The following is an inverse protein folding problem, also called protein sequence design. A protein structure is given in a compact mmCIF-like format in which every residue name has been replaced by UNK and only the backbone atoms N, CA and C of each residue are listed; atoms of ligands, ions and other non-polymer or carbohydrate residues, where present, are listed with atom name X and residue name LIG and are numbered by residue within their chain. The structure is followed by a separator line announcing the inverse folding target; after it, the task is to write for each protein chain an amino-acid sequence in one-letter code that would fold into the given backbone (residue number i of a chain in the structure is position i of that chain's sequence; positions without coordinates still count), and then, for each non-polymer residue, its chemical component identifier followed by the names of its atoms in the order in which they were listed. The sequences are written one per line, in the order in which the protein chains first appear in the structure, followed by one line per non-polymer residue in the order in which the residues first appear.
data_IF_748292289143
#
_entry.id   IF_748292289143
#
_cell.length_a   1.000
_cell.length_b   1.000
_cell.length_c   1.000
_cell.angle_alpha   90.00
_cell.angle_beta   90.00
_cell.angle_gamma   90.00
#
_symmetry.space_group_name_H-M   'P 1'
#
loop_
_entity.id
_entity.type
_entity.pdbx_description
1 polymer ?
#
# COMPACT_ATOMS: atom_id res chain seq x y z
N UNK A 1 1.38 16.89 -2.09
CA UNK A 1 0.47 16.13 -0.91
C UNK A 1 0.75 14.84 -0.92
N UNK A 2 0.44 13.51 -2.07
CA UNK A 2 1.26 12.63 -1.42
C UNK A 2 2.59 11.96 -0.71
N UNK A 3 3.36 12.94 -0.75
CA UNK A 3 4.59 12.28 0.02
C UNK A 3 4.14 12.82 1.79
N UNK A 4 3.13 13.86 1.78
CA UNK A 4 2.68 13.98 3.24
C UNK A 4 1.87 13.26 4.22
N UNK A 5 0.96 12.20 3.29
CA UNK A 5 -0.07 11.35 4.19
C UNK A 5 0.98 9.63 4.17
N UNK A 6 1.67 9.60 3.43
CA UNK A 6 2.45 8.32 3.04
C UNK A 6 3.47 8.24 4.08
N UNK A 7 4.40 9.25 3.82
CA UNK A 7 5.62 9.10 4.86
C UNK A 7 5.45 9.20 6.17
N UNK A 8 4.27 9.23 7.56
CA UNK A 8 4.33 8.70 8.29
C UNK A 8 3.70 7.71 8.33
N UNK A 9 3.30 6.58 7.55
CA UNK A 9 2.70 5.44 7.22
C UNK A 9 4.38 4.61 7.16
N UNK A 10 5.19 4.86 6.28
CA UNK A 10 6.58 4.82 5.85
C UNK A 10 7.74 4.79 6.74
N UNK A 11 7.73 6.17 7.64
CA UNK A 11 8.59 6.20 8.65
C UNK A 11 8.29 5.23 9.99
N UNK A 12 7.05 4.72 10.12
CA UNK A 12 6.87 3.78 10.81
C UNK A 12 6.84 2.53 10.62
N UNK A 13 6.93 2.04 9.25
CA UNK A 13 6.55 1.14 8.72
C UNK A 13 7.92 0.01 8.51
N UNK A 14 9.17 0.80 7.73
CA UNK A 14 10.21 0.38 7.21
C UNK A 14 11.13 0.23 8.47
N UNK A 15 11.27 1.28 9.61
CA UNK A 15 12.26 0.95 10.44
C UNK A 15 11.94 -0.31 11.38
N UNK A 16 10.56 -1.10 11.49
CA UNK A 16 10.21 -1.36 11.90
C UNK A 16 10.39 -3.18 11.40
N UNK A 17 10.02 -2.82 10.33
CA UNK A 17 10.62 -4.14 8.86
C UNK A 17 11.95 -4.57 9.21
N UNK A 18 12.90 -3.67 9.37
CA UNK A 18 14.12 -3.74 9.46
C UNK A 18 14.66 -4.66 10.65
N UNK A 19 14.31 -3.87 11.82
CA UNK A 19 13.94 -4.41 13.37
C UNK A 19 13.50 -6.16 13.50
N UNK A 20 12.93 -6.56 12.74
CA UNK A 20 12.32 -7.52 12.57
C UNK A 20 12.75 -8.45 11.54
N UNK A 21 14.17 -7.81 10.45
CA UNK A 21 14.70 -8.93 10.19
C UNK A 21 16.42 -8.89 10.34
N UNK A 22 16.94 -10.02 10.27
CA UNK A 22 17.91 -10.48 10.69
C UNK A 22 19.20 -10.04 9.80
N UNK A 23 19.33 -8.44 9.84
CA UNK A 23 20.04 -8.27 9.22
C UNK A 23 19.52 -6.45 8.29
N UNK A 24 20.79 -6.03 7.81
CA UNK A 24 20.38 -4.51 7.17
C UNK A 24 20.26 -3.90 5.99
N UNK A 25 20.60 -5.56 4.95
CA UNK A 25 20.35 -5.75 3.68
C UNK A 25 19.33 -5.43 3.15
N UNK A 26 18.99 -4.73 2.24
CA UNK A 26 17.46 -4.25 1.61
C UNK A 26 17.87 -4.47 0.06
N UNK A 27 16.52 -5.62 -0.25
CA UNK A 27 15.89 -5.25 -2.23
C UNK A 27 14.64 -4.68 -1.40
N UNK A 28 14.92 -3.19 -2.78
CA UNK A 28 13.63 -2.79 -2.70
C UNK A 28 12.99 -2.87 -4.34
N UNK A 29 11.80 -3.16 -4.59
CA UNK A 29 11.36 -3.28 -5.70
C UNK A 29 10.31 -2.38 -5.97
N UNK A 30 10.63 -2.07 -7.00
CA UNK A 30 9.98 -0.67 -7.45
C UNK A 30 10.05 0.89 -6.28
N UNK A 31 11.41 0.88 -6.39
CA UNK A 31 11.85 1.72 -5.64
C UNK A 31 11.66 3.02 -5.84
N UNK A 32 11.25 3.64 -7.20
CA UNK A 32 10.90 5.24 -7.60
C UNK A 32 12.02 6.67 -7.22
N UNK A 33 11.61 6.42 -6.28
CA UNK A 33 12.14 8.06 -5.85
C UNK A 33 13.27 7.47 -4.44
N UNK A 34 13.32 6.88 -4.36
CA UNK A 34 14.09 5.66 -2.99
C UNK A 34 13.43 6.54 -1.61
N UNK A 35 12.38 6.22 -1.44
CA UNK A 35 11.81 7.13 -0.37
C UNK A 35 12.32 6.14 1.07
N UNK A 36 12.06 4.42 0.62
CA UNK A 36 12.30 3.31 1.81
C UNK A 36 13.64 3.97 2.31
N UNK A 37 14.57 4.23 1.07
CA UNK A 37 16.34 4.04 1.67
C UNK A 37 16.71 5.45 2.29
N UNK A 38 15.56 6.30 2.17
CA UNK A 38 15.97 7.61 3.03
C UNK A 38 15.48 7.60 4.55
N UNK A 39 13.83 6.91 4.48
CA UNK A 39 13.60 6.38 5.76
C UNK A 39 14.27 5.02 6.48
N UNK A 40 15.01 4.32 5.89
CA UNK A 40 16.12 3.22 6.52
C UNK A 40 16.73 3.98 7.45
N UNK A 41 17.04 5.22 7.31
CA UNK A 41 18.27 5.51 8.36
C UNK A 41 19.10 4.79 8.36
N UNK A 42 20.19 4.95 9.38
CA UNK A 42 21.54 4.16 10.02
C UNK A 42 21.48 2.33 10.09
N UNK A 43 20.23 1.82 10.00
CA UNK A 43 20.28 0.72 9.99
C UNK A 43 20.49 -0.08 8.37
N UNK A 44 21.11 0.41 7.52
CA UNK A 44 21.08 0.27 6.38
C UNK A 44 22.26 -0.56 6.39
N UNK A 45 22.72 -1.75 6.09
CA UNK A 45 24.21 -2.11 5.55
C UNK A 45 24.47 -2.18 4.04
N UNK A 46 23.21 -2.59 3.11
CA UNK A 46 23.48 -2.69 2.01
C UNK A 46 21.88 -2.19 1.37
N UNK A 47 22.30 -1.65 0.46
CA UNK A 47 20.69 -1.45 -0.33
C UNK A 47 20.81 -1.84 -2.22
N UNK A 48 20.00 -2.09 -2.61
CA UNK A 48 19.68 -2.62 -3.88
C UNK A 48 18.32 -2.04 -4.22
N UNK A 49 18.05 -1.10 -4.95
CA UNK A 49 16.36 -0.17 -5.60
C UNK A 49 16.55 -1.35 -7.43
N UNK A 50 15.78 -1.66 -7.81
CA UNK A 50 14.98 -2.35 -8.36
C UNK A 50 13.80 -1.47 -9.13
N UNK A 51 14.16 -0.62 -10.29
CA UNK A 51 12.63 0.29 -10.96
C UNK A 51 12.58 0.36 -12.55
N UNK A 52 11.69 0.03 -13.24
CA UNK A 52 11.80 0.33 -14.48
C UNK A 52 12.01 1.68 -15.17
N UNK A 53 12.70 2.61 -14.01
CA UNK A 53 13.61 3.86 -14.66
C UNK A 53 14.64 3.65 -13.98
N UNK A 54 15.70 4.22 -14.36
CA UNK A 54 16.88 4.45 -13.38
C UNK A 54 16.87 5.41 -12.19
N UNK A 55 17.82 5.41 -11.24
CA UNK A 55 17.37 6.08 -10.40
C UNK A 55 16.85 7.68 -10.02
N UNK A 56 15.58 7.86 -9.88
CA UNK A 56 15.16 9.56 -9.93
C UNK A 56 16.09 10.56 -9.27
N UNK A 57 15.82 11.57 -9.86
CA UNK A 57 16.68 12.65 -9.16
C UNK A 57 16.50 12.92 -7.47
N UNK A 58 17.87 12.85 -7.01
CA UNK A 58 17.66 13.12 -5.69
C UNK A 58 17.77 11.39 -4.75
N UNK A 59 17.99 10.34 -5.87
CA UNK A 59 18.04 9.01 -5.13
C UNK A 59 19.61 8.52 -4.71
N UNK A 60 19.87 8.74 -3.97
CA UNK A 60 21.89 8.87 -3.50
C UNK A 60 22.19 6.69 -3.43
N UNK A 61 21.24 6.07 -3.95
CA UNK A 61 21.51 4.46 -3.91
C UNK A 61 21.55 4.00 -5.44
N UNK A 62 22.20 2.51 -5.67
CA UNK A 62 22.41 2.05 -6.15
C UNK A 62 20.72 1.66 -7.01
N UNK A 63 20.42 1.57 -7.99
CA UNK A 63 19.34 1.54 -8.67
C UNK A 63 19.44 0.51 -9.79
N UNK A 64 19.32 -0.71 -10.10
CA UNK A 64 19.11 -1.12 -11.39
C UNK A 64 17.91 -1.17 -11.90
N UNK A 65 18.60 -0.83 -13.32
CA UNK A 65 16.56 -0.88 -14.34
C UNK A 65 16.66 -2.11 -14.92
N UNK A 66 15.39 -2.20 -14.32
CA UNK A 66 14.43 -3.77 -14.67
C UNK A 66 12.91 -3.82 -14.95
N UNK A 67 12.64 -4.85 -15.49
CA UNK A 67 11.25 -4.95 -15.60
C UNK A 67 10.70 -6.03 -14.81
N UNK A 68 10.47 -5.78 -13.31
CA UNK A 68 9.48 -6.87 -12.62
C UNK A 68 8.61 -7.86 -13.32
N UNK A 69 8.23 -7.31 -14.12
CA UNK A 69 7.13 -8.14 -15.71
C UNK A 69 8.23 -9.29 -16.07
N UNK A 70 9.32 -9.03 -16.01
CA UNK A 70 10.42 -10.28 -16.29
C UNK A 70 10.69 -11.39 -15.03
N UNK A 71 10.63 -10.76 -13.94
CA UNK A 71 11.15 -11.83 -12.91
C UNK A 71 12.03 -10.62 -11.84
N UNK A 72 12.91 -11.35 -11.36
CA UNK A 72 13.44 -10.39 -10.07
C UNK A 72 14.68 -9.59 -10.70
N UNK A 73 14.96 -9.72 -11.95
CA UNK A 73 16.10 -8.94 -12.51
C UNK A 73 17.69 -9.68 -12.54
N UNK A 74 18.38 -8.81 -12.75
CA UNK A 74 20.03 -8.98 -12.43
C UNK A 74 20.40 -8.61 -10.89
N UNK A 75 19.84 -9.30 -9.60
CA UNK A 75 20.13 -9.69 -8.57
C UNK A 75 20.83 -10.09 -8.52
N UNK A 76 22.63 -9.60 -7.64
CA UNK A 76 23.80 -10.43 -7.60
C UNK A 76 23.31 -11.66 -6.62
N UNK A 77 24.66 -12.60 -6.67
CA UNK A 77 23.95 -13.76 -6.13
C UNK A 77 23.75 -13.93 -4.55
N UNK A 78 23.95 -12.79 -3.92
CA UNK A 78 23.97 -12.39 -3.18
C UNK A 78 23.13 -12.13 -2.13
N UNK A 79 22.58 -12.59 -1.26
CA UNK A 79 20.48 -12.69 -0.93
C UNK A 79 20.98 -11.43 0.21
N UNK A 80 19.40 -10.97 0.11
CA UNK A 80 19.09 -9.68 1.13
C UNK A 80 18.48 -9.93 2.38
N UNK A 81 18.45 -9.30 3.25
CA UNK A 81 17.66 -9.53 4.66
C UNK A 81 16.16 -9.25 4.72
N UNK A 82 16.05 -8.42 3.63
CA UNK A 82 14.24 -7.59 3.80
C UNK A 82 13.81 -7.59 1.61
N UNK A 83 13.39 -7.76 1.34
CA UNK A 83 12.89 -8.03 0.24
C UNK A 83 11.44 -6.86 0.01
N UNK A 84 11.38 -6.03 -0.34
CA UNK A 84 10.48 -4.76 0.14
C UNK A 84 9.72 -4.21 -1.65
N UNK A 85 8.23 -4.66 -1.49
CA UNK A 85 7.76 -4.36 -2.49
C UNK A 85 6.87 -3.13 -2.09
N UNK A 86 6.91 -2.05 -2.02
CA UNK A 86 5.87 -0.95 -1.77
C UNK A 86 5.17 0.06 -3.13
N UNK A 87 3.89 0.26 -2.30
CA UNK A 87 3.29 1.44 -3.15
C UNK A 87 2.36 0.88 -4.29
N UNK A 88 1.69 -0.10 -4.04
CA UNK A 88 1.30 -1.13 -4.82
C UNK A 88 1.99 -1.72 -6.35
N UNK A 89 3.36 -1.88 -5.85
CA UNK A 89 3.73 -2.88 -7.21
C UNK A 89 3.85 -4.16 -7.42
N UNK A 90 2.83 -4.74 -6.37
CA UNK A 90 2.55 -6.36 -6.52
C UNK A 90 1.22 -6.39 -7.56
N UNK A 91 0.39 -5.32 -7.78
CA UNK A 91 -0.87 -5.12 -8.24
C UNK A 91 -0.40 -4.35 -9.65
N UNK A 92 0.48 -4.24 -10.27
CA UNK A 92 0.85 -3.96 -11.82
C UNK A 92 1.82 -5.20 -12.16
N UNK A 93 1.64 -6.30 -11.42
CA UNK A 93 1.99 -7.70 -12.02
C UNK A 93 0.75 -8.58 -12.12
N UNK A 94 0.42 -8.85 -13.39
CA UNK A 94 -0.30 -10.14 -13.73
C UNK A 94 -0.38 -11.24 -12.52
N UNK A 95 -1.33 -11.97 -12.66
CA UNK A 95 -1.55 -13.45 -11.32
C UNK A 95 0.02 -14.09 -11.51
N UNK A 96 0.32 -14.76 -12.65
CA UNK A 96 1.47 -15.39 -12.67
C UNK A 96 2.45 -14.40 -12.56
N UNK A 97 2.93 -13.62 -13.28
CA UNK A 97 4.12 -12.77 -13.07
C UNK A 97 4.29 -12.18 -11.35
N UNK A 98 3.47 -11.89 -10.88
CA UNK A 98 3.37 -11.98 -9.36
C UNK A 98 4.10 -13.44 -8.39
N UNK A 99 3.30 -14.70 -8.82
CA UNK A 99 3.65 -15.49 -8.75
C UNK A 99 5.35 -16.35 -8.93
N UNK A 100 5.81 -15.96 -9.58
CA UNK A 100 7.13 -15.77 -10.34
C UNK A 100 8.03 -14.61 -9.35
N UNK A 101 7.51 -14.00 -9.74
CA UNK A 101 8.53 -13.15 -8.66
C UNK A 101 8.90 -13.27 -7.49
N UNK A 102 7.40 -13.78 -6.82
CA UNK A 102 7.60 -14.40 -5.22
C UNK A 102 8.41 -15.47 -5.34
N UNK A 103 8.44 -16.37 -5.81
CA UNK A 103 8.97 -17.69 -6.22
C UNK A 103 10.74 -17.27 -6.26
N UNK A 104 11.25 -16.61 -7.09
CA UNK A 104 12.66 -16.04 -7.44
C UNK A 104 12.91 -15.32 -6.35
N UNK A 105 12.58 -14.36 -5.62
CA UNK A 105 12.37 -14.14 -4.28
C UNK A 105 12.73 -15.10 -3.40
N UNK A 106 11.67 -15.95 -3.42
CA UNK A 106 11.95 -17.28 -2.03
C UNK A 106 12.90 -18.14 -2.40
N UNK A 107 13.42 -18.33 -3.59
CA UNK A 107 14.79 -19.14 -4.02
C UNK A 107 16.08 -18.41 -3.64
N UNK A 108 16.12 -16.85 -3.90
CA UNK A 108 17.12 -15.57 -3.88
C UNK A 108 17.59 -15.57 -2.27
N UNK A 109 16.92 -15.54 -1.57
CA UNK A 109 16.48 -15.06 -0.65
C UNK A 109 16.95 -16.47 1.14
N UNK A 110 18.11 -15.84 1.61
CA UNK A 110 18.26 -16.95 2.47
C UNK A 110 17.39 -17.13 4.30
N UNK A 111 17.62 -18.25 4.45
CA UNK A 111 16.81 -18.84 5.50
C UNK A 111 16.24 -17.83 6.75
N UNK A 112 15.45 -17.39 6.61
CA UNK A 112 14.93 -16.34 7.91
C UNK A 112 14.30 -14.87 7.55
N UNK A 113 14.93 -14.75 6.29
CA UNK A 113 14.65 -12.93 5.55
C UNK A 113 13.44 -12.87 5.21
N UNK A 114 12.53 -11.86 5.89
CA UNK A 114 11.81 -11.21 5.40
C UNK A 114 11.44 -10.78 4.08
N UNK A 115 9.96 -10.87 3.19
CA UNK A 115 9.67 -10.24 2.41
C UNK A 115 8.06 -9.56 2.41
N UNK A 116 8.03 -8.46 2.21
CA UNK A 116 7.12 -7.73 2.62
C UNK A 116 6.40 -6.86 0.45
N UNK A 117 5.61 -7.12 0.65
CA UNK A 117 5.02 -6.77 -0.90
C UNK A 117 3.62 -6.28 -0.83
N UNK A 118 3.72 -5.09 -1.15
CA UNK A 118 2.27 -4.22 -0.95
C UNK A 118 1.78 -4.14 -2.25
N UNK A 119 0.12 -5.12 -2.25
CA UNK A 119 -0.45 -4.96 -3.33
C UNK A 119 -1.83 -3.77 -2.95
N UNK A 120 -2.37 -3.62 -4.38
CA UNK A 120 -3.59 -2.50 -4.09
C UNK A 120 -4.98 -3.72 -2.56
N UNK A 121 -5.46 -3.38 -2.21
CA UNK A 121 -6.62 -4.11 -1.47
C UNK A 121 -7.92 -4.07 -2.28
N UNK A 122 -8.10 -5.37 -2.38
CA UNK A 122 -9.53 -5.87 -2.90
C UNK A 122 -10.60 -5.46 -2.29
N UNK A 123 -10.76 -5.32 -0.78
CA UNK A 123 -11.86 -4.42 -0.52
C UNK A 123 -11.60 -3.36 0.02
N UNK A 124 -10.79 -2.43 -1.14
CA UNK A 124 -10.47 -0.76 -1.14
C UNK A 124 -12.39 -0.04 -0.89
N UNK A 125 -12.58 0.99 -0.82
CA UNK A 125 -14.12 1.60 -1.00
C UNK A 125 -13.16 2.24 -2.29
N UNK A 126 -12.36 2.38 -3.17
CA UNK A 126 -11.91 3.03 -4.70
C UNK A 126 -12.84 1.99 -5.72
N UNK A 127 -12.91 0.62 -5.10
CA UNK A 127 -13.38 -0.21 -6.71
C UNK A 127 -14.59 -1.37 -5.73
N UNK A 128 -15.35 -1.11 -5.17
CA UNK A 128 -16.84 -1.88 -5.06
C UNK A 128 -17.08 -3.02 -5.74
N UNK A 129 -17.38 -2.93 -7.19
CA UNK A 129 -17.66 -3.33 -7.74
C UNK A 129 -16.90 -4.73 -8.19
N UNK A 130 -15.53 -4.78 -7.70
CA UNK A 130 -14.57 -5.90 -7.81
C UNK A 130 -14.39 -6.78 -6.71
N UNK A 131 -15.36 -6.28 -5.73
CA UNK A 131 -15.38 -7.36 -4.01
C UNK A 131 -15.40 -8.55 -4.46
N UNK A 132 -16.58 -8.89 -5.32
CA UNK A 132 -17.10 -10.34 -5.72
C UNK A 132 -16.71 -10.78 -6.80
N UNK A 133 -15.80 -10.18 -7.88
CA UNK A 133 -15.01 -10.80 -8.81
C UNK A 133 -13.50 -11.66 -8.41
N UNK A 134 -13.98 -13.16 -9.39
CA UNK A 134 -12.71 -13.95 -8.44
C UNK A 134 -11.25 -13.38 -9.15
N UNK A 135 -9.92 -13.73 -8.64
CA UNK A 135 -8.67 -12.97 -8.78
C UNK A 135 -8.21 -14.08 -10.31
N UNK A 136 -8.32 -12.76 -11.30
CA UNK A 136 -7.85 -13.08 -12.53
C UNK A 136 -8.23 -11.75 -13.70
N UNK A 137 -8.39 -12.10 -14.99
CA UNK A 137 -7.77 -11.08 -15.80
C UNK A 137 -9.24 -9.86 -15.80
N UNK A 138 -10.91 -10.44 -15.56
CA UNK A 138 -11.57 -9.66 -15.23
C UNK A 138 -11.21 -9.00 -14.00
N UNK A 139 -11.09 -9.15 -12.89
CA UNK A 139 -10.36 -8.44 -11.91
C UNK A 139 -9.31 -7.13 -12.48
N UNK A 140 -9.10 -6.82 -13.60
CA UNK A 140 -7.98 -5.92 -13.58
C UNK A 140 -8.72 -4.90 -13.86
N UNK A 141 -8.40 -3.51 -13.63
CA UNK A 141 -9.04 -2.57 -14.13
C UNK A 141 -7.81 -1.41 -14.62
N UNK A 142 -8.19 -0.28 -15.20
CA UNK A 142 -6.93 0.61 -15.73
C UNK A 142 -7.18 1.83 -14.55
N UNK A 143 -5.73 2.03 -14.23
CA UNK A 143 -5.04 2.58 -12.67
C UNK A 143 -4.73 4.17 -13.15
N UNK A 144 -4.94 5.13 -12.75
CA UNK A 144 -4.70 6.26 -13.47
C UNK A 144 -2.92 6.95 -12.32
N UNK A 145 -2.11 6.78 -13.25
CA UNK A 145 -1.09 7.05 -12.82
C UNK A 145 0.10 8.15 -13.97
N UNK A 146 -1.13 9.12 -13.84
CA UNK A 146 -0.53 10.10 -15.20
C UNK A 146 -0.58 9.44 -16.02
N UNK A 147 -1.06 8.20 -16.99
CA UNK A 147 -1.75 7.18 -17.86
C UNK A 147 -2.05 6.27 -17.53
N UNK A 148 -3.31 5.33 -17.71
CA UNK A 148 -3.72 4.34 -17.79
C UNK A 148 -2.63 3.07 -17.25
N UNK A 149 -2.77 2.31 -16.60
CA UNK A 149 -1.87 1.34 -16.23
C UNK A 149 -2.47 0.15 -16.03
N UNK A 150 -2.72 -1.08 -16.44
CA UNK A 150 -3.73 -1.70 -15.56
C UNK A 150 -3.18 -2.21 -14.44
N UNK A 151 -4.32 -2.82 -13.67
CA UNK A 151 -3.36 -3.61 -12.09
C UNK A 151 -4.75 -4.37 -11.20
N UNK A 152 -3.81 -4.96 -10.71
CA UNK A 152 -5.17 -6.15 -10.37
C UNK A 152 -4.96 -5.66 -8.78
N UNK A 153 -6.10 -5.67 -8.00
CA UNK A 153 -6.02 -5.50 -6.33
C UNK A 153 -6.33 -6.82 -5.80
N UNK A 154 -6.05 -7.41 -4.61
CA UNK A 154 -5.41 -8.52 -4.01
C UNK A 154 -6.05 -8.72 -3.01
N UNK A 155 -6.97 -9.40 -2.37
CA UNK A 155 -7.45 -9.99 -1.12
C UNK A 155 -5.70 -10.68 -0.23
N UNK A 156 -6.59 -9.98 1.24
CA UNK A 156 -4.97 -10.70 1.79
C UNK A 156 -4.65 -12.51 1.82
N UNK A 157 -5.85 -13.02 1.82
CA UNK A 157 -6.02 -14.79 1.46
C UNK A 157 -5.33 -15.23 0.31
N UNK A 158 -5.38 -14.31 -0.62
CA UNK A 158 -4.98 -14.23 -1.91
C UNK A 158 -3.51 -14.42 -1.86
N UNK A 159 -3.23 -13.35 -1.58
CA UNK A 159 -1.34 -12.65 -1.24
C UNK A 159 -0.74 -14.00 -0.19
N UNK A 160 -1.43 -14.29 0.65
CA UNK A 160 -0.96 -15.33 1.44
C UNK A 160 -0.43 -16.86 0.49
N UNK A 161 -1.90 -17.39 -0.11
CA UNK A 161 -1.22 -18.22 -0.79
C UNK A 161 -0.41 -18.01 -1.70
N UNK A 162 -0.54 -17.05 -2.16
CA UNK A 162 1.04 -17.06 -3.55
C UNK A 162 2.30 -17.17 -2.47
N UNK A 163 2.54 -16.35 -1.14
CA UNK A 163 3.56 -16.87 -0.49
C UNK A 163 3.99 -18.17 -0.27
N UNK A 164 2.88 -19.09 0.37
CA UNK A 164 3.12 -20.48 0.83
C UNK A 164 3.15 -21.17 -0.38
N UNK A 165 2.31 -21.06 -1.64
CA UNK A 165 3.48 -21.43 -2.75
C UNK A 165 4.72 -21.32 -3.40
N UNK A 166 5.33 -20.33 -3.04
CA UNK A 166 6.41 -19.89 -3.13
C UNK A 166 7.19 -20.64 -1.88
N UNK A 167 7.14 -21.14 -0.82
CA UNK A 167 7.54 -21.83 0.12
C UNK A 167 8.15 -20.41 1.59
N UNK A 168 7.39 -19.54 1.23
CA UNK A 168 7.68 -18.56 2.57
C UNK A 168 6.53 -18.56 3.26
N UNK A 169 6.65 -18.57 4.31
CA UNK A 169 5.45 -18.68 6.12
C UNK A 169 4.95 -17.07 5.80
N UNK A 170 3.68 -16.58 5.30
CA UNK A 170 2.77 -15.38 5.69
C UNK A 170 3.16 -15.64 7.40
N UNK A 171 3.21 -14.01 7.51
CA UNK A 171 3.19 -13.50 8.77
C UNK A 171 1.31 -12.91 9.45
N UNK A 172 1.57 -11.88 8.34
CA UNK A 172 0.59 -10.80 8.78
C UNK A 172 0.25 -9.93 7.55
N UNK A 173 -0.87 -9.91 7.52
CA UNK A 173 -1.36 -8.70 6.61
C UNK A 173 -1.85 -7.54 7.02
N UNK A 174 -1.37 -5.87 6.71
CA UNK A 174 -1.32 -4.43 6.79
C UNK A 174 -2.09 -3.93 5.87
N UNK A 175 -2.77 -3.04 6.23
CA UNK A 175 -3.94 -2.31 5.42
C UNK A 175 -3.07 -1.06 5.26
N UNK A 176 -3.23 0.03 4.09
CA UNK A 176 -2.80 1.17 4.07
C UNK A 176 -4.18 2.39 3.45
N UNK A 177 -4.17 3.62 3.86
CA UNK A 177 -5.15 4.36 3.69
C UNK A 177 -6.53 3.74 3.40
N UNK A 178 -7.34 3.44 4.57
CA UNK A 178 -8.38 2.94 4.48
C UNK A 178 -9.85 3.31 4.02
N UNK A 179 -9.74 4.98 4.41
CA UNK A 179 -10.35 5.54 4.25
C UNK A 179 -10.55 7.14 3.36
N UNK A 180 -9.09 7.56 2.90
CA UNK A 180 -7.90 8.62 2.33
C UNK A 180 -7.49 7.77 1.67
N UNK A 181 -7.81 6.93 1.06
CA UNK A 181 -6.48 6.17 -0.42
C UNK A 181 -6.55 7.28 -1.33
N UNK A 182 -5.55 7.25 -1.82
CA UNK A 182 -5.51 8.62 -2.88
C UNK A 182 -5.95 9.10 -4.18
N UNK A 183 -6.83 7.41 -3.96
CA UNK A 183 -7.99 7.67 -5.97
C UNK A 183 -9.49 7.66 -5.03
N UNK A 184 -9.28 7.89 -3.60
CA UNK A 184 -10.92 8.24 -3.45
C UNK A 184 -11.34 9.84 -3.39
N UNK A 185 -12.21 9.85 -4.20
CA UNK A 185 -12.92 11.31 -4.24
C UNK A 185 -12.73 11.77 -5.66
N UNK A 186 -12.06 10.79 -6.70
CA UNK A 186 -11.97 11.32 -7.73
C UNK A 186 -12.96 11.10 -9.22
N UNK A 187 -13.92 10.46 -8.43
CA UNK A 187 -15.18 10.11 -8.96
C UNK A 187 -14.88 8.70 -10.33
N UNK A 188 -13.67 8.54 -10.23
CA UNK A 188 -13.33 7.68 -11.29
C UNK A 188 -13.13 6.40 -11.81
N UNK A 189 -13.14 5.95 -10.33
CA UNK A 189 -13.37 4.08 -9.90
C UNK A 189 -14.62 4.03 -9.05
N UNK A 190 -15.33 4.80 -8.43
CA UNK A 190 -16.54 4.75 -8.03
C UNK A 190 -17.56 6.11 -7.83
N UNK A 191 -17.92 6.41 -8.69
CA UNK A 191 -18.65 7.72 -8.46
C UNK A 191 -19.76 7.69 -7.42
N UNK A 192 -19.67 9.11 -6.88
CA UNK A 192 -20.58 9.66 -5.65
C UNK A 192 -19.69 9.21 -4.19
N UNK A 193 -18.15 9.28 -4.47
CA UNK A 193 -17.35 8.68 -3.05
C UNK A 193 -17.15 10.26 -2.48
N UNK A 194 -17.24 10.44 -1.58
CA UNK A 194 -16.87 11.61 -0.44
C UNK A 194 -15.55 12.13 -0.98
N UNK A 195 -14.97 13.22 -0.96
CA UNK A 195 -13.47 13.60 -1.66
C UNK A 195 -12.60 13.53 -0.51
N UNK A 196 -12.41 12.62 0.60
CA UNK A 196 -12.06 12.29 1.85
C UNK A 196 -10.58 12.10 1.62
N UNK A 197 -9.95 11.72 0.70
CA UNK A 197 -8.62 12.28 0.84
C UNK A 197 -8.41 13.73 0.58
N UNK A 198 -9.02 14.90 -0.14
CA UNK A 198 -8.41 16.02 -0.42
C UNK A 198 -9.17 16.81 0.70
N UNK A 199 -10.58 16.59 1.29
CA UNK A 199 -10.63 16.85 3.21
C UNK A 199 -9.82 17.13 3.76
N UNK A 200 -8.89 15.28 4.24
CA UNK A 200 -8.02 15.10 5.11
C UNK A 200 -6.76 15.92 4.55
N UNK A 201 -6.34 16.20 3.68
CA UNK A 201 -5.09 16.90 2.71
C UNK A 201 -5.11 18.77 3.03
N UNK A 202 -6.12 19.28 2.47
CA UNK A 202 -6.71 20.72 3.05
C UNK A 202 -6.58 20.91 4.65
N UNK A 203 -7.41 19.84 5.43
CA UNK A 203 -7.31 20.10 6.82
C UNK A 203 -5.78 19.75 7.33
N UNK A 204 -5.10 19.30 7.23
CA UNK A 204 -3.59 19.22 7.34
C UNK A 204 -2.59 20.37 6.70
N UNK A 205 -3.35 21.34 5.63
CA UNK A 205 -2.53 22.59 5.05
C UNK A 205 -2.98 23.87 5.72
N UNK A 206 -3.93 23.81 6.99
CA UNK A 206 -4.50 24.35 7.65
C UNK A 206 -5.84 24.72 7.36
N UNK A 207 -6.54 24.84 6.49
CA UNK A 207 -7.87 24.65 5.63
C UNK A 207 -8.81 24.50 6.99
N UNK A 208 -9.32 25.91 7.26
CA UNK A 208 -10.39 25.84 7.60
C UNK A 208 -11.71 26.26 7.58
N UNK A 209 -12.07 25.81 6.38
CA UNK A 209 -13.25 25.90 5.61
C UNK A 209 -14.31 24.75 5.54
N UNK A 210 -15.53 24.98 5.56
CA UNK A 210 -16.34 24.32 5.59
C UNK A 210 -16.70 22.89 5.00
N UNK A 211 -16.26 22.98 3.59
CA UNK A 211 -16.04 21.91 2.66
C UNK A 211 -15.27 20.39 2.97
N UNK A 212 -14.08 20.65 3.87
CA UNK A 212 -13.40 19.54 4.33
C UNK A 212 -14.23 18.85 5.33
N UNK A 213 -15.01 20.04 6.38
CA UNK A 213 -15.41 19.08 7.61
C UNK A 213 -16.61 18.40 6.75
N UNK A 214 -17.45 18.71 5.89
CA UNK A 214 -18.96 18.40 5.01
C UNK A 214 -18.38 16.92 4.67
N UNK A 215 -17.47 17.17 3.55
CA UNK A 215 -16.65 16.06 3.36
C UNK A 215 -16.48 15.11 3.99
N UNK A 216 -15.67 14.82 5.38
CA UNK A 216 -15.48 14.01 5.78
C UNK A 216 -16.90 13.42 6.51
N UNK A 217 -17.97 13.88 7.11
CA UNK A 217 -19.33 13.92 7.55
C UNK A 217 -20.70 13.08 6.36
N UNK A 218 -19.99 13.59 5.37
CA UNK A 218 -20.44 12.97 3.70
C UNK A 218 -20.99 11.19 4.08
N UNK A 219 -22.67 10.73 3.88
CA UNK A 219 -22.35 9.35 3.54
C UNK A 219 -21.50 8.83 2.65
N UNK A 220 -21.71 7.56 3.17
CA UNK A 220 -21.07 6.49 1.81
C UNK A 220 -22.27 6.56 0.97
N UNK A 221 -21.91 6.35 -0.99
CA UNK A 221 -22.43 5.26 -1.98
C UNK A 221 -22.93 4.10 -1.35
N UNK A 222 -23.97 3.66 -1.72
CA UNK A 222 -24.21 2.56 -1.22
C UNK A 222 -23.10 0.76 -2.32
N UNK A 223 -22.99 0.46 -1.03
CA UNK A 223 -21.55 -0.57 -1.17
C UNK A 223 -22.36 -1.74 -1.12
N UNK A 224 -21.67 -2.75 -1.98
CA UNK A 224 -22.29 -4.36 -2.05
C UNK A 224 -22.09 -5.01 -0.74
N UNK A 225 -23.35 -5.78 -0.42
CA UNK A 225 -23.38 -6.53 0.55
C UNK A 225 -22.30 -7.53 0.81
N UNK A 226 -21.80 -6.97 2.46
CA UNK A 226 -20.87 -8.10 2.56
C UNK A 226 -19.90 -7.70 3.75
N UNK A 227 -19.15 -8.28 4.25
CA UNK A 227 -17.80 -7.64 5.40
C UNK A 227 -17.08 -6.79 5.58
N UNK A 228 -16.53 -6.29 4.05
CA UNK A 228 -16.00 -5.55 3.71
C UNK A 228 -17.15 -4.02 3.30
N UNK A 229 -18.19 -3.91 3.33
CA UNK A 229 -19.59 -2.76 3.29
C UNK A 229 -19.40 -2.47 4.84
N UNK A 230 -19.83 -3.54 6.14
CA UNK A 230 -19.53 -3.31 7.65
C UNK A 230 -18.66 -2.78 7.56
N UNK A 231 -17.36 -3.08 7.51
CA UNK A 231 -16.18 -2.26 7.76
C UNK A 231 -16.27 -1.21 7.56
N UNK A 232 -16.52 -1.05 6.34
CA UNK A 232 -16.33 0.72 5.65
C UNK A 232 -17.42 1.88 6.05
N UNK A 233 -18.99 1.01 6.71
CA UNK A 233 -20.24 1.39 7.12
C UNK A 233 -19.68 1.68 8.57
N UNK A 234 -19.17 0.98 8.96
CA UNK A 234 -18.56 1.55 10.67
C UNK A 234 -17.37 2.25 10.65
N UNK A 235 -16.39 2.81 9.85
CA UNK A 235 -15.26 3.47 10.35
C UNK A 235 -16.13 4.69 9.48
N UNK A 236 -17.08 4.76 8.59
CA UNK A 236 -17.89 6.34 8.44
C UNK A 236 -18.67 6.84 9.23
N UNK A 237 -19.55 5.52 9.95
CA UNK A 237 -19.87 6.69 11.36
C UNK A 237 -19.26 6.60 12.07
N UNK A 238 -17.91 6.38 12.71
CA UNK A 238 -16.79 6.55 13.71
C UNK A 238 -16.57 7.78 13.57
N UNK A 239 -16.04 8.03 11.32
CA UNK A 239 -15.81 9.72 11.54
C UNK A 239 -16.86 10.45 11.62
N UNK A 240 -17.92 10.31 11.09
CA UNK A 240 -19.28 10.90 11.23
C UNK A 240 -19.10 11.65 13.21
N UNK A 241 -19.55 10.36 13.76
CA UNK A 241 -19.38 10.75 15.04
C UNK A 241 -18.29 11.63 15.66
N UNK A 242 -16.94 11.76 15.05
CA UNK A 242 -15.65 12.04 15.59
C UNK A 242 -15.79 13.89 15.01
N UNK A 243 -15.90 14.08 14.25
CA UNK A 243 -16.04 15.38 13.42
C UNK A 243 -16.51 16.52 14.47
N UNK A 244 -17.77 16.59 14.65
CA UNK A 244 -18.32 17.72 15.56
C UNK A 244 -17.49 17.91 16.93
N UNK A 245 -17.20 16.75 17.06
CA UNK A 245 -16.25 17.36 19.01
C UNK A 245 -15.05 17.32 18.85
N UNK A 246 -14.20 17.80 17.60
CA UNK A 246 -12.66 17.69 17.40
C UNK A 246 -13.10 19.08 16.76
N UNK A 247 -12.69 19.98 17.97
CA UNK A 247 -12.66 21.76 17.77
C UNK A 247 -11.20 21.69 17.55
N UNK A 248 -10.91 23.13 17.34
CA UNK A 248 -9.62 23.55 17.47
C UNK A 248 -8.72 23.46 15.66
N UNK A 249 -7.67 23.20 15.38
CA UNK A 249 -6.42 23.41 14.74
C UNK A 249 -7.28 22.44 13.60
N UNK A 250 -7.75 22.63 12.50
CA UNK A 250 -7.49 22.02 11.23
C UNK A 250 -6.91 20.51 11.48
N UNK A 251 -5.47 20.27 11.42
CA UNK A 251 -4.79 19.29 11.16
C UNK A 251 -4.85 18.66 12.76
N UNK A 252 -5.16 18.93 13.86
CA UNK A 252 -5.70 18.15 14.79
C UNK A 252 -7.20 17.08 14.65
N UNK A 253 -8.17 17.67 13.50
CA UNK A 253 -9.01 16.59 12.95
C UNK A 253 -8.44 15.83 11.84
N UNK A 254 -7.60 16.36 11.39
CA UNK A 254 -7.21 15.57 10.23
C UNK A 254 -6.46 14.27 10.95
N UNK A 255 -5.51 14.03 11.65
CA UNK A 255 -4.80 13.52 12.66
C UNK A 255 -5.61 12.37 13.03
N UNK A 256 -6.98 12.85 13.87
CA UNK A 256 -7.44 12.41 14.33
C UNK A 256 -8.42 11.06 13.74
N UNK A 257 -8.97 11.67 12.62
CA UNK A 257 -9.94 11.00 11.49
C UNK A 257 -8.96 10.18 10.97
N UNK A 258 -7.73 10.38 10.42
CA UNK A 258 -6.47 9.76 10.09
C UNK A 258 -6.34 8.26 10.98
N UNK A 259 -6.05 8.60 12.42
CA UNK A 259 -6.22 7.37 13.71
C UNK A 259 -7.47 6.72 13.72
N UNK A 260 -8.50 6.89 13.32
CA UNK A 260 -9.58 5.93 12.85
C UNK A 260 -9.54 4.66 12.28
N UNK A 261 -8.22 4.99 11.01
CA UNK A 261 -7.49 3.90 10.65
C UNK A 261 -7.18 2.75 11.60
N UNK A 262 -7.67 2.10 11.94
CA UNK A 262 -7.03 0.57 12.56
C UNK A 262 -6.45 -0.21 11.99
N UNK A 263 -5.40 -0.72 12.57
CA UNK A 263 -4.74 -1.80 11.97
C UNK A 263 -5.03 -3.36 11.43
N UNK A 264 -5.67 -3.09 10.17
CA UNK A 264 -6.43 -4.20 9.89
C UNK A 264 -5.20 -4.42 8.72
N UNK A 265 -6.00 -5.90 8.25
CA UNK A 265 -4.56 -6.69 7.34
C UNK A 265 -5.91 -7.85 6.17
N UNK A 266 -6.99 -6.30 6.62
CA UNK A 266 -8.19 -6.99 5.56
C UNK A 266 -8.18 -7.53 3.91
N UNK A 267 -7.50 -5.84 3.73
CA UNK A 267 -7.62 -5.43 2.27
C UNK A 267 -8.70 -4.62 1.90
N UNK A 268 -9.10 -3.48 3.01
CA UNK A 268 -9.80 -2.77 3.39
C UNK A 268 -8.85 -1.52 2.64
N UNK A 269 -7.67 -0.86 3.21
CA UNK A 269 -6.99 -0.16 2.06
C UNK A 269 -6.44 0.16 0.71
N UNK A 270 -6.56 1.46 0.43
CA UNK A 270 -5.83 1.41 -1.02
C UNK A 270 -4.52 0.39 -1.00
N UNK A 271 -3.58 0.08 0.03
CA UNK A 271 -2.46 -0.73 0.01
C UNK A 271 -2.68 -1.90 0.54
N UNK A 272 -2.37 -3.04 0.41
CA UNK A 272 -2.49 -4.31 1.28
C UNK A 272 -1.34 -4.91 1.00
N UNK A 273 -0.02 -4.87 2.40
CA UNK A 273 1.45 -5.32 2.29
C UNK A 273 0.87 -6.91 3.14
N UNK A 274 1.37 -7.82 2.10
CA UNK A 274 1.96 -8.77 2.78
C UNK A 274 2.89 -9.43 3.67
N UNK A 275 3.35 -9.58 4.69
CA UNK A 275 4.45 -9.63 5.28
C UNK A 275 4.67 -11.03 5.36
N UNK A 276 5.74 -12.07 5.03
CA UNK A 276 6.15 -13.05 4.73
C UNK A 276 7.37 -13.21 5.57
N UNK A 277 8.29 -15.01 5.73
CA UNK A 277 9.41 -15.19 5.90
C UNK A 277 10.05 -16.14 5.84
N UNK A 278 10.85 -16.11 4.96
CA UNK A 278 11.40 -17.57 4.72
C UNK A 278 11.91 -18.56 5.55
N UNK A 279 11.00 -19.88 5.67
CA UNK A 279 11.77 -20.72 6.66
C UNK A 279 13.03 -21.05 7.25
#
# INVERSE_FOLDING_TARGET
MRARLEAPYFGRLVPRLLSEARGGRVLDLGCGDCLVASLAGPGLEGYLGVDLRGPAAGCCQEVSEHDLRSGLGPVGPEPFDLYLATFGVASHLEPEQLARLVSEVADHARSGALVAFEALGLYSLEWPQLWGTPPGRERMLDYRLGAEVPVHPWAPDELARLFEAAGLRPLRALDRSRQAGPKLGEGHYWPGLPPLREAVGRLLDGDEGVEPREALIAALPPLPAGPAAQVHHALADRRRELVPYVGGEPACLARAVWGLEGRSGGGFGHGLMMVGRVP
#
